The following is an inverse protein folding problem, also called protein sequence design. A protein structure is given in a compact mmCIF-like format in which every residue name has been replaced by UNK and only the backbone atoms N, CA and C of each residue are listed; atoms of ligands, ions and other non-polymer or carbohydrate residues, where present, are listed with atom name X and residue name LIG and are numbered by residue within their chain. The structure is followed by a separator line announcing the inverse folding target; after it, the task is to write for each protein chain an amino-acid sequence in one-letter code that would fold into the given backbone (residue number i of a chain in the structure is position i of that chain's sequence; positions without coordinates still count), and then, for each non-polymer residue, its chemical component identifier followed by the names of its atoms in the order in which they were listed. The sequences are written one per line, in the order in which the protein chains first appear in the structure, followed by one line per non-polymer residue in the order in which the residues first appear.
data_IF_464683830171
#
_entry.id   IF_464683830171
#
_cell.length_a   1.000
_cell.length_b   1.000
_cell.length_c   1.000
_cell.angle_alpha   90.00
_cell.angle_beta   90.00
_cell.angle_gamma   90.00
#
_symmetry.space_group_name_H-M   'P 1'
#
loop_
_entity.id
_entity.type
_entity.pdbx_description
1 polymer ?
#
# COMPACT_ATOMS: atom_id res chain seq x y z
N UNK A 1 -30.94 -6.06 -21.37
CA UNK A 1 -30.31 -5.70 -20.43
C UNK A 1 -29.05 -4.66 -20.51
N UNK A 2 -29.21 -3.71 -19.83
CA UNK A 2 -28.00 -2.30 -19.61
C UNK A 2 -27.35 -3.54 -18.79
N UNK A 3 -25.90 -3.49 -18.80
CA UNK A 3 -24.89 -3.45 -18.84
C UNK A 3 -24.47 -2.24 -17.52
N UNK A 4 -24.41 -2.07 -16.49
CA UNK A 4 -24.33 -0.80 -15.72
C UNK A 4 -22.98 -0.24 -15.97
N UNK A 5 -22.97 0.75 -16.83
CA UNK A 5 -21.28 1.34 -17.24
C UNK A 5 -20.47 2.15 -16.19
N UNK A 6 -21.01 1.70 -15.18
CA UNK A 6 -20.44 2.38 -13.98
C UNK A 6 -20.03 2.31 -12.51
N UNK A 7 -19.85 0.40 -12.84
CA UNK A 7 -19.29 -0.18 -11.49
C UNK A 7 -17.66 0.11 -11.49
N UNK A 8 -17.00 0.89 -10.57
CA UNK A 8 -15.75 1.21 -10.50
C UNK A 8 -15.04 -0.48 -10.27
N UNK A 9 -13.80 -0.86 -11.01
CA UNK A 9 -13.39 -2.20 -10.81
C UNK A 9 -12.25 -1.99 -8.99
N UNK A 10 -12.13 -3.04 -8.77
CA UNK A 10 -11.51 -3.42 -7.80
C UNK A 10 -10.67 -2.36 -7.28
N UNK A 11 -9.06 -2.13 -8.19
CA UNK A 11 -8.30 -1.42 -8.30
C UNK A 11 -8.70 -0.07 -8.31
N UNK A 12 -9.70 0.39 -8.89
CA UNK A 12 -9.82 2.00 -8.85
C UNK A 12 -10.58 1.95 -7.23
N UNK A 13 -11.52 1.25 -6.90
CA UNK A 13 -12.08 0.91 -5.67
C UNK A 13 -10.95 1.09 -4.17
N UNK A 14 -10.09 0.70 -4.77
CA UNK A 14 -8.50 0.27 -3.73
C UNK A 14 -7.61 1.87 -3.84
N UNK A 15 -7.57 2.23 -5.39
CA UNK A 15 -6.96 3.81 -5.11
C UNK A 15 -7.47 4.58 -4.22
N UNK A 16 -8.91 4.86 -4.65
CA UNK A 16 -10.01 5.56 -4.00
C UNK A 16 -10.04 5.31 -2.87
N UNK A 17 -10.01 4.77 -1.83
CA UNK A 17 -9.60 3.81 -0.67
C UNK A 17 -8.44 4.85 0.01
N UNK A 18 -7.16 4.47 -0.70
CA UNK A 18 -6.03 4.94 -0.78
C UNK A 18 -6.66 7.14 -0.60
N UNK A 19 -6.66 7.48 -1.64
CA UNK A 19 -6.52 8.96 -1.46
C UNK A 19 -7.56 9.72 -0.47
N UNK A 20 -8.69 8.49 -0.08
CA UNK A 20 -9.36 9.18 0.54
C UNK A 20 -9.02 9.63 2.00
N UNK A 21 -7.89 8.74 2.47
CA UNK A 21 -7.30 8.57 3.58
C UNK A 21 -7.39 8.85 5.02
N UNK A 22 -8.67 7.74 5.17
CA UNK A 22 -9.44 8.17 6.55
C UNK A 22 -9.32 6.77 7.10
N UNK A 23 -10.03 6.60 8.40
CA UNK A 23 -10.16 5.15 9.65
C UNK A 23 -10.77 4.73 8.37
N UNK A 24 -10.61 3.05 8.08
CA UNK A 24 -11.58 2.17 7.70
C UNK A 24 -11.79 1.29 8.25
N UNK A 25 -12.32 -0.03 8.10
CA UNK A 25 -12.64 -1.30 8.44
C UNK A 25 -11.90 -2.11 7.81
N UNK A 26 -11.24 -2.68 8.18
CA UNK A 26 -9.88 -3.95 7.94
C UNK A 26 -10.50 -4.90 6.82
N UNK A 27 -11.51 -5.39 7.37
CA UNK A 27 -12.37 -6.24 6.38
C UNK A 27 -13.05 -5.92 5.60
N UNK A 28 -13.25 -4.15 5.01
CA UNK A 28 -13.35 -4.01 3.87
C UNK A 28 -11.76 -3.77 2.83
N UNK A 29 -11.17 -3.53 3.57
CA UNK A 29 -9.78 -3.53 2.58
C UNK A 29 -9.68 -4.92 2.13
N UNK A 30 -9.53 -5.90 3.29
CA UNK A 30 -9.30 -7.50 2.79
C UNK A 30 -10.55 -7.88 2.04
N UNK A 31 -11.46 -7.58 1.79
CA UNK A 31 -12.69 -7.64 0.66
C UNK A 31 -12.13 -6.96 -0.90
N UNK A 32 -11.63 -6.05 -0.83
CA UNK A 32 -11.08 -5.34 -1.86
C UNK A 32 -9.52 -6.20 -2.45
N UNK A 33 -8.97 -6.48 -1.38
CA UNK A 33 -7.86 -7.26 -1.78
C UNK A 33 -7.91 -8.52 -2.31
N UNK A 34 -9.11 -8.81 -1.85
CA UNK A 34 -9.03 -10.38 -2.35
C UNK A 34 -9.78 -10.44 -3.46
N UNK A 35 -10.00 -9.58 -4.16
CA UNK A 35 -10.58 -9.47 -5.78
C UNK A 35 -9.09 -8.78 -6.64
N UNK A 36 -8.13 -8.64 -5.85
CA UNK A 36 -7.15 -7.84 -6.64
C UNK A 36 -6.63 -9.20 -7.46
N UNK A 37 -5.60 -8.98 -8.69
CA UNK A 37 -4.87 -9.81 -9.66
C UNK A 37 -3.64 -10.34 -8.98
N UNK A 38 -3.16 -11.27 -8.94
CA UNK A 38 -1.93 -11.61 -8.14
C UNK A 38 -0.73 -10.75 -9.02
N UNK A 39 0.23 -10.62 -8.30
CA UNK A 39 1.63 -10.06 -9.12
C UNK A 39 2.95 -10.91 -9.22
N UNK A 40 3.49 -11.03 -10.43
CA UNK A 40 4.98 -11.79 -10.12
C UNK A 40 5.72 -10.93 -9.63
N UNK A 41 6.97 -11.63 -8.81
CA UNK A 41 7.83 -11.51 -8.19
C UNK A 41 8.74 -10.42 -8.65
N UNK A 42 8.71 -10.42 -9.97
CA UNK A 42 9.70 -9.52 -10.85
C UNK A 42 9.22 -8.34 -11.41
N UNK A 43 7.30 -8.06 -10.77
CA UNK A 43 7.11 -6.82 -10.75
C UNK A 43 7.09 -5.98 -10.42
N UNK A 44 7.84 -6.61 -8.79
CA UNK A 44 8.22 -5.87 -7.22
C UNK A 44 8.99 -4.69 -7.64
N UNK A 45 10.36 -5.00 -8.33
CA UNK A 45 11.54 -4.41 -8.33
C UNK A 45 11.45 -2.95 -8.51
N UNK A 46 12.27 -2.28 -7.89
CA UNK A 46 12.31 -0.58 -7.76
C UNK A 46 12.02 -0.22 -6.35
N UNK A 47 11.91 0.77 -6.32
CA UNK A 47 11.44 1.98 -4.99
C UNK A 47 10.07 2.23 -4.93
N UNK A 48 9.36 2.01 -4.08
CA UNK A 48 7.58 2.17 -4.00
C UNK A 48 7.77 3.18 -2.31
N UNK A 49 6.98 4.09 -2.57
CA UNK A 49 6.68 4.78 -1.55
C UNK A 49 5.44 3.72 -0.27
N UNK A 50 5.25 4.36 1.06
CA UNK A 50 5.20 3.63 2.00
C UNK A 50 3.53 4.64 1.85
N UNK A 51 2.91 3.61 2.43
CA UNK A 51 1.62 4.18 3.24
C UNK A 51 0.96 2.84 3.75
N UNK A 52 -0.48 3.26 4.66
CA UNK A 52 -0.72 2.15 5.63
C UNK A 52 -2.43 2.75 5.50
N UNK A 53 -3.60 2.05 5.72
CA UNK A 53 -4.90 2.26 6.35
C UNK A 53 -4.85 2.26 7.71
N UNK A 54 -5.45 3.87 7.56
CA UNK A 54 -5.96 4.03 9.51
C UNK A 54 -6.94 2.60 9.60
N UNK A 55 -6.68 1.95 10.22
CA UNK A 55 -7.36 0.70 10.98
C UNK A 55 -7.82 1.10 12.16
N UNK A 56 -7.31 1.58 13.06
CA UNK A 56 -6.67 1.91 14.54
C UNK A 56 -6.07 0.89 15.43
N UNK A 57 -5.42 0.44 13.90
CA UNK A 57 -4.20 -0.72 14.87
C UNK A 57 -2.73 0.48 15.05
N UNK A 58 -2.16 -0.38 16.31
CA UNK A 58 -0.63 0.85 16.67
C UNK A 58 0.38 0.92 15.45
N UNK A 59 0.62 -0.35 15.09
CA UNK A 59 1.54 -0.30 13.71
C UNK A 59 1.73 0.78 13.28
N UNK A 60 0.58 1.41 12.50
CA UNK A 60 0.36 2.96 12.12
C UNK A 60 1.28 4.55 12.60
N UNK A 61 1.16 4.06 13.93
CA UNK A 61 1.59 4.90 14.72
C UNK A 61 3.46 4.80 15.03
N UNK A 62 3.55 3.36 14.95
CA UNK A 62 5.00 3.20 14.86
C UNK A 62 5.67 3.61 13.79
N UNK A 63 4.67 3.06 12.61
CA UNK A 63 5.53 3.71 10.98
C UNK A 63 5.63 5.02 11.12
N UNK A 64 4.64 5.78 11.36
CA UNK A 64 5.36 7.31 11.67
C UNK A 64 6.33 7.56 12.62
N UNK A 65 6.47 6.75 13.91
CA UNK A 65 7.56 7.33 15.09
C UNK A 65 8.62 7.05 14.17
N UNK A 66 9.07 5.90 13.57
CA UNK A 66 10.55 5.97 12.51
C UNK A 66 10.72 6.58 11.02
N UNK A 67 9.16 7.16 10.66
CA UNK A 67 9.21 8.00 9.77
C UNK A 67 9.70 7.24 8.51
N UNK A 68 8.78 5.91 8.45
CA UNK A 68 8.90 5.04 7.08
C UNK A 68 8.34 5.93 6.23
N UNK A 69 8.60 5.59 5.14
CA UNK A 69 8.69 6.11 3.77
C UNK A 69 8.59 5.03 2.45
N UNK A 70 8.76 3.23 2.47
CA UNK A 70 8.43 2.98 1.89
C UNK A 70 9.51 1.22 2.01
N UNK A 71 9.62 1.13 0.94
CA UNK A 71 10.61 -0.34 0.61
C UNK A 71 11.44 -0.36 -1.01
N UNK A 72 12.36 -0.69 -0.62
CA UNK A 72 13.61 -1.03 -2.38
C UNK A 72 13.90 -2.36 -2.53
N UNK A 73 13.32 -2.73 -3.32
CA UNK A 73 13.17 -4.18 -4.50
C UNK A 73 14.31 -4.46 -4.84
N UNK A 74 15.57 -4.46 -4.64
CA UNK A 74 16.94 -4.22 -5.58
C UNK A 74 17.24 -5.40 -6.41
N UNK A 75 16.76 -6.70 -6.02
CA UNK A 75 16.91 -7.83 -6.47
C UNK A 75 15.84 -9.02 -6.42
N UNK A 76 15.32 -10.39 -6.67
CA UNK A 76 14.35 -11.14 -5.71
C UNK A 76 15.00 -11.59 -4.36
N UNK A 77 16.06 -11.07 -4.25
CA UNK A 77 16.54 -11.88 -3.38
C UNK A 77 17.40 -10.59 -2.13
N UNK A 78 17.23 -9.49 -2.41
CA UNK A 78 18.09 -8.14 -1.70
C UNK A 78 16.83 -7.10 -1.46
N UNK A 79 16.02 -7.12 -0.28
CA UNK A 79 15.14 -6.22 -0.59
C UNK A 79 15.59 -5.08 0.92
N UNK A 80 15.44 -3.76 0.78
CA UNK A 80 15.04 -2.84 1.54
C UNK A 80 13.70 -3.22 2.41
N UNK A 81 13.49 -3.43 3.05
CA UNK A 81 12.12 -3.91 3.52
C UNK A 81 11.78 -2.43 4.90
N UNK A 82 12.19 -1.43 4.92
CA UNK A 82 11.99 -0.27 6.21
C UNK A 82 13.00 0.61 5.39
N UNK A 83 12.51 1.62 4.64
CA UNK A 83 13.39 2.54 4.34
C UNK A 83 12.40 3.60 5.20
N UNK A 84 13.38 4.62 5.44
CA UNK A 84 13.04 5.79 6.53
C UNK A 84 13.48 6.88 5.64
N UNK A 85 12.74 7.84 6.24
CA UNK A 85 13.23 9.60 6.17
C UNK A 85 14.41 9.81 6.99
N UNK A 86 15.62 10.49 6.64
CA UNK A 86 16.37 11.17 7.65
C UNK A 86 16.92 12.37 6.86
N UNK A 87 17.07 13.56 7.36
CA UNK A 87 17.45 14.87 6.90
C UNK A 87 17.15 15.15 5.56
N UNK A 88 16.05 14.31 5.05
CA UNK A 88 15.11 14.69 4.10
C UNK A 88 15.74 13.55 2.71
N UNK A 89 16.19 12.74 3.21
CA UNK A 89 16.88 11.34 2.57
C UNK A 89 16.27 10.17 2.70
N UNK A 90 15.98 9.45 1.48
CA UNK A 90 15.71 7.97 2.17
C UNK A 90 16.85 7.44 2.49
N UNK A 91 16.98 6.56 3.41
CA UNK A 91 17.85 5.56 4.47
C UNK A 91 17.60 4.32 4.96
N UNK A 92 17.87 3.16 4.34
CA UNK A 92 17.26 1.59 4.60
C UNK A 92 18.14 0.98 5.98
#
# INVERSE_FOLDING_TARGET
MRENANAQSPQEKYLAAIEANRKVNPETIEDLFSQLPSLKPDQLLGEWNGGYFDTGHPVATQLEEIKWVGKSFKTLEDVDPVIVERDGKRVS
#
